data_IF_890108666113
#
_entry.id   IF_890108666113
#
_cell.length_a   1.000
_cell.length_b   1.000
_cell.length_c   1.000
_cell.angle_alpha   90.00
_cell.angle_beta   90.00
_cell.angle_gamma   90.00
#
_symmetry.space_group_name_H-M   'P 1'
#
loop_
_entity.id
_entity.type
_entity.pdbx_description
1 polymer ?
#
# COMPACT_ATOMS: atom_id res chain seq x y z
N UNK A 1 -1.39 -15.23 -11.50
CA UNK A 1 -0.02 -14.70 -11.36
C UNK A 1 -0.77 -13.16 -11.49
N UNK A 2 -1.55 -12.10 -11.01
CA UNK A 2 -1.59 -10.86 -11.39
C UNK A 2 -1.99 -9.71 -10.37
N UNK A 3 -2.35 -10.08 -9.07
CA UNK A 3 -2.31 -9.64 -8.19
C UNK A 3 -0.59 -9.58 -7.02
N UNK A 4 -0.37 -10.59 -7.29
CA UNK A 4 0.61 -10.50 -6.00
C UNK A 4 2.09 -9.72 -6.64
N UNK A 5 2.37 -9.68 -8.30
CA UNK A 5 3.35 -9.33 -8.47
C UNK A 5 3.30 -7.39 -8.49
N UNK A 6 1.74 -7.11 -8.44
CA UNK A 6 1.41 -5.35 -8.36
C UNK A 6 1.66 -5.01 -7.18
N UNK A 7 0.89 -5.58 -5.81
CA UNK A 7 1.88 -4.98 -5.19
C UNK A 7 3.20 -5.21 -4.55
N UNK A 8 3.75 -6.26 -5.13
CA UNK A 8 5.33 -6.32 -4.97
C UNK A 8 5.85 -4.89 -5.74
N UNK A 9 5.27 -4.64 -6.92
CA UNK A 9 5.74 -3.88 -7.65
C UNK A 9 5.81 -2.41 -6.71
N UNK A 10 4.86 -1.87 -6.47
CA UNK A 10 4.15 -1.05 -5.73
C UNK A 10 5.32 -0.92 -4.88
N UNK A 11 5.76 -1.85 -3.91
CA UNK A 11 6.76 -1.63 -2.60
C UNK A 11 8.03 -2.05 -3.33
N UNK A 12 8.09 -2.01 -4.37
CA UNK A 12 9.69 -1.53 -4.85
C UNK A 12 9.93 -0.36 -5.36
N UNK A 13 8.71 0.48 -5.75
CA UNK A 13 8.29 1.90 -6.32
C UNK A 13 8.66 2.46 -4.89
N UNK A 14 7.78 2.08 -4.04
CA UNK A 14 7.99 2.90 -2.58
C UNK A 14 9.10 2.52 -1.97
N UNK A 15 9.79 1.51 -2.30
CA UNK A 15 11.15 2.04 -1.85
C UNK A 15 12.23 3.03 -2.41
N UNK A 16 11.96 3.24 -3.72
CA UNK A 16 12.62 3.94 -4.19
C UNK A 16 12.06 5.84 -3.93
N UNK A 17 11.28 6.10 -3.34
CA UNK A 17 10.38 6.97 -3.20
C UNK A 17 9.87 6.69 -1.69
N UNK A 18 10.82 7.00 -0.60
CA UNK A 18 10.48 6.53 0.75
C UNK A 18 9.83 7.71 1.58
N UNK A 19 9.80 9.37 0.89
CA UNK A 19 9.06 10.25 1.83
C UNK A 19 7.44 10.32 0.74
N UNK A 20 7.05 8.87 0.28
CA UNK A 20 5.61 9.01 -0.19
C UNK A 20 4.61 7.68 0.44
N UNK A 21 3.95 7.48 0.69
CA UNK A 21 2.82 6.33 0.96
C UNK A 21 1.63 6.42 -0.24
N UNK A 22 1.62 5.00 -0.40
CA UNK A 22 0.76 4.89 -0.76
C UNK A 22 -0.28 4.21 -0.45
N UNK A 23 -1.89 4.15 -0.05
CA UNK A 23 -3.03 4.03 0.25
C UNK A 23 -3.51 3.30 -0.64
N UNK A 24 -3.85 1.59 -0.39
CA UNK A 24 -4.78 1.04 -1.41
C UNK A 24 -6.57 0.88 -0.72
N UNK A 25 -7.54 1.15 -1.02
CA UNK A 25 -8.53 1.03 -0.19
C UNK A 25 -9.41 0.37 -1.17
N UNK A 26 -10.01 -0.52 -0.50
CA UNK A 26 -10.87 -2.20 -0.90
C UNK A 26 -11.98 -2.36 -0.02
N UNK A 27 -12.20 -3.78 -0.47
CA UNK A 27 -12.89 -4.59 0.06
C UNK A 27 -12.19 -6.02 0.36
N UNK A 28 -12.52 -7.09 1.50
CA UNK A 28 -12.49 -8.19 1.95
C UNK A 28 -13.36 -9.04 1.63
N UNK A 29 -13.83 -10.08 0.68
CA UNK A 29 -14.32 -11.35 0.46
C UNK A 29 -14.71 -11.93 1.25
N UNK A 30 -15.69 -12.33 2.29
CA UNK A 30 -15.65 -13.48 3.07
C UNK A 30 -17.04 -13.87 3.79
N UNK A 31 -17.12 -15.33 3.21
CA UNK A 31 -18.16 -15.94 3.19
C UNK A 31 -19.55 -14.89 2.98
N UNK A 32 -19.47 -14.15 1.63
CA UNK A 32 -20.87 -13.47 1.51
C UNK A 32 -20.69 -12.24 2.15
N UNK A 33 -19.56 -11.51 2.84
CA UNK A 33 -19.71 -10.53 3.57
C UNK A 33 -18.47 -9.22 2.32
N UNK A 34 -18.82 -8.34 2.41
CA UNK A 34 -17.66 -7.51 2.16
C UNK A 34 -17.01 -6.25 3.65
N UNK A 35 -15.98 -6.73 3.94
CA UNK A 35 -15.05 -5.91 4.96
C UNK A 35 -14.09 -5.03 4.42
N UNK A 36 -13.79 -4.09 4.98
CA UNK A 36 -13.38 -2.75 4.13
C UNK A 36 -11.77 -3.26 4.83
N UNK A 37 -11.01 -3.25 3.72
CA UNK A 37 -9.53 -3.38 3.35
C UNK A 37 -8.70 -2.05 3.47
N UNK A 38 -7.97 -1.89 4.01
CA UNK A 38 -6.88 -0.62 3.80
C UNK A 38 -5.58 -1.33 4.04
N UNK A 39 -4.66 -0.74 2.69
CA UNK A 39 -3.20 -1.14 2.39
C UNK A 39 -2.43 -0.23 2.57
N UNK A 40 -0.69 0.19 3.46
CA UNK A 40 -0.10 1.14 3.42
C UNK A 40 1.01 0.47 2.70
N UNK A 41 1.40 1.17 1.90
CA UNK A 41 2.41 0.89 1.35
C UNK A 41 3.69 1.88 1.52
N UNK A 42 4.64 1.76 2.27
CA UNK A 42 5.80 3.01 2.51
C UNK A 42 6.96 2.02 3.10
N UNK A 43 7.99 2.99 2.70
CA UNK A 43 9.55 2.75 3.02
C UNK A 43 10.28 1.36 2.53
N UNK A 44 9.38 0.17 2.27
CA UNK A 44 9.84 -1.19 1.78
C UNK A 44 10.08 -2.08 3.46
N UNK A 45 9.75 -1.43 4.31
CA UNK A 45 10.00 -1.79 5.65
C UNK A 45 9.56 -1.00 7.03
N UNK A 46 9.14 -2.12 8.46
CA UNK A 46 8.69 -1.65 9.37
C UNK A 46 9.86 -2.20 10.33
N UNK A 47 10.03 -0.69 11.74
CA UNK A 47 11.52 -1.04 12.27
C UNK A 47 10.93 -0.94 13.97
N UNK A 48 11.82 -1.93 14.94
CA UNK A 48 11.61 -1.70 16.48
C UNK A 48 13.08 -1.67 16.83
N UNK A 49 12.84 -0.95 17.83
CA UNK A 49 13.67 -0.32 18.91
C UNK A 49 13.95 -1.45 20.13
N UNK A 50 13.20 -2.16 20.43
CA UNK A 50 13.40 -3.14 21.64
C UNK A 50 13.45 -4.70 21.32
N UNK A 51 12.74 -4.75 19.96
CA UNK A 51 12.75 -6.34 19.60
C UNK A 51 13.27 -6.53 18.40
N UNK A 52 13.66 -7.94 17.98
CA UNK A 52 14.55 -8.08 16.61
C UNK A 52 12.80 -7.98 15.36
N UNK A 53 12.77 -7.32 14.65
CA UNK A 53 11.60 -7.85 13.90
C UNK A 53 12.04 -8.52 12.91
N UNK A 54 11.22 -9.45 12.51
CA UNK A 54 11.38 -10.33 11.16
C UNK A 54 10.29 -9.76 10.10
N UNK A 55 11.45 -9.46 8.99
CA UNK A 55 10.76 -9.11 8.02
C UNK A 55 10.86 -10.23 6.94
N UNK A 56 9.46 -10.65 7.09
CA UNK A 56 9.26 -11.91 6.01
C UNK A 56 8.41 -10.85 4.86
N UNK A 57 9.08 -10.73 3.84
CA UNK A 57 8.23 -10.04 2.86
C UNK A 57 7.92 -10.69 1.55
N UNK A 58 7.69 -12.23 2.43
CA UNK A 58 7.23 -13.21 1.48
C UNK A 58 5.86 -14.06 2.20
N UNK A 59 5.17 -13.37 2.94
CA UNK A 59 3.52 -13.48 3.82
C UNK A 59 2.80 -12.96 3.27
N UNK A 60 1.93 -13.85 2.38
CA UNK A 60 0.70 -13.10 2.35
C UNK A 60 0.06 -12.75 3.11
N UNK A 61 -0.10 -11.44 3.74
CA UNK A 61 -0.82 -11.14 4.77
C UNK A 61 -2.01 -11.38 4.06
N UNK A 62 -2.63 -11.19 2.85
CA UNK A 62 -4.28 -11.51 2.87
C UNK A 62 -4.17 -12.88 2.10
N UNK A 63 -4.64 -13.53 2.90
CA UNK A 63 -5.18 -15.04 2.26
C UNK A 63 -6.89 -14.92 1.62
N UNK A 64 -7.45 -13.78 1.68
CA UNK A 64 -8.66 -13.84 0.92
C UNK A 64 -8.81 -13.48 -0.05
N UNK A 65 -9.79 -13.39 -0.92
CA UNK A 65 -10.08 -12.52 -2.45
C UNK A 65 -10.66 -11.25 -1.61
N UNK A 66 -9.72 -9.98 -1.80
CA UNK A 66 -10.43 -8.80 -1.94
C UNK A 66 -10.03 -7.70 -3.44
N UNK A 67 -10.84 -6.60 -3.70
CA UNK A 67 -11.26 -5.98 -4.29
C UNK A 67 -10.63 -4.66 -4.27
N UNK A 68 -10.00 -3.88 -5.06
CA UNK A 68 -9.24 -2.72 -4.45
C UNK A 68 -10.08 -1.81 -5.46
N UNK A 69 -10.04 -0.64 -4.92
CA UNK A 69 -11.38 -0.02 -5.28
C UNK A 69 -11.02 1.93 -5.57
N UNK A 70 -9.66 2.38 -4.54
CA UNK A 70 -9.30 3.60 -4.43
C UNK A 70 -8.02 3.44 -4.31
N UNK A 71 -7.25 4.62 -4.78
CA UNK A 71 -5.66 4.72 -4.39
C UNK A 71 -5.38 5.91 -4.57
N UNK A 72 -4.80 6.41 -2.94
CA UNK A 72 -4.37 7.98 -2.53
C UNK A 72 -2.74 7.98 -2.85
N UNK A 73 -2.63 8.91 -2.37
CA UNK A 73 -0.82 9.03 -2.64
C UNK A 73 -0.54 10.19 -1.75
N UNK A 74 -0.18 10.16 -0.55
CA UNK A 74 0.03 10.51 0.58
C UNK A 74 2.13 11.32 0.78
N UNK A 75 2.14 12.45 1.03
CA UNK A 75 3.50 12.72 1.58
C UNK A 75 3.77 11.94 2.82
N UNK A 76 4.87 11.13 3.26
CA UNK A 76 5.26 11.05 4.48
C UNK A 76 6.12 11.97 5.04
N UNK A 77 6.38 11.65 6.44
CA UNK A 77 5.29 10.83 7.22
C UNK A 77 3.92 11.31 7.61
N UNK A 78 2.95 10.44 7.65
CA UNK A 78 1.79 10.96 7.82
C UNK A 78 1.87 11.93 9.00
N UNK A 79 1.09 13.10 9.15
CA UNK A 79 0.97 14.19 10.43
C UNK A 79 -0.36 14.66 10.57
N UNK A 80 -0.65 14.20 11.58
CA UNK A 80 -2.34 14.89 12.35
C UNK A 80 -2.70 15.81 11.77
N UNK A 81 -2.05 16.72 11.50
CA UNK A 81 -2.47 18.20 11.28
C UNK A 81 -2.51 19.02 9.86
N UNK A 82 -2.70 18.29 8.98
CA UNK A 82 -2.80 18.74 7.59
C UNK A 82 -2.81 17.54 6.35
N UNK A 83 -3.88 17.09 5.77
CA UNK A 83 -4.02 16.04 4.79
C UNK A 83 -3.05 16.36 3.65
N UNK A 84 -2.20 15.57 3.79
CA UNK A 84 -0.71 15.51 3.26
C UNK A 84 -0.76 14.93 1.61
N UNK A 85 -2.01 14.77 1.52
CA UNK A 85 -2.87 14.57 0.20
C UNK A 85 -2.00 15.16 -0.85
N UNK A 86 -1.57 14.18 -2.12
CA UNK A 86 -0.95 14.35 -2.93
C UNK A 86 -2.02 14.60 -4.36
N UNK A 87 -2.72 13.12 -4.61
CA UNK A 87 -3.48 13.08 -5.73
C UNK A 87 -4.61 11.33 -5.19
N UNK A 88 -5.07 11.23 -6.02
CA UNK A 88 -5.90 10.08 -5.87
C UNK A 88 -6.22 9.31 -7.79
N UNK A 89 -6.45 8.21 -7.35
CA UNK A 89 -6.50 7.95 -9.24
C UNK A 89 -7.47 6.28 -8.81
N UNK A 90 -8.54 6.09 -9.44
CA UNK A 90 -9.21 4.66 -9.38
C UNK A 90 -8.38 3.38 -10.30
N UNK A 91 -7.36 3.81 -10.80
CA UNK A 91 -6.78 2.61 -11.60
C UNK A 91 -5.28 2.83 -10.77
N UNK A 92 -5.11 1.48 -10.00
CA UNK A 92 -3.86 1.47 -9.69
C UNK A 92 -2.71 1.23 -10.50
N UNK A 93 -2.94 0.81 -12.04
CA UNK A 93 -1.73 0.68 -13.14
C UNK A 93 -1.41 1.84 -12.89
N UNK A 94 -1.79 3.45 -12.85
CA UNK A 94 -1.40 4.72 -12.87
C UNK A 94 -0.32 4.81 -11.76
N UNK A 95 -0.31 3.78 -10.73
CA UNK A 95 0.79 4.22 -10.06
C UNK A 95 1.74 3.01 -10.19
N UNK A 96 1.50 1.97 -11.29
CA UNK A 96 2.95 1.09 -11.73
C UNK A 96 4.02 2.16 -12.30
N UNK A 97 3.56 3.60 -12.45
CA UNK A 97 4.42 4.39 -13.33
C UNK A 97 5.28 5.50 -12.67
N UNK A 98 6.03 5.29 -12.06
CA UNK A 98 7.20 6.15 -10.94
C UNK A 98 7.19 7.65 -10.64
N UNK A 99 6.93 8.02 -11.81
CA UNK A 99 6.82 9.26 -12.55
C UNK A 99 5.73 9.75 -11.63
N UNK A 100 4.49 9.40 -11.16
CA UNK A 100 3.42 9.52 -11.15
C UNK A 100 2.94 9.28 -9.36
N UNK A 101 4.16 9.06 -8.81
CA UNK A 101 4.27 9.42 -7.05
C UNK A 101 5.46 10.82 -6.89
N UNK A 102 5.75 11.26 -7.62
CA UNK A 102 6.50 12.56 -7.50
C UNK A 102 5.72 13.53 -7.57
#
# INVERSE_FOLDING_TARGET
MAEIDLIKNLEKISSDIPNRILKLEGFILKGGHKEQLEILIFKGFSSSTTHPIEIDLEKKVIEFRYELTNFKLYKAPLRETKDKFIRENQNIVFFLNQKNWI
#
